data_IF_734732982104
#
_entry.id   IF_734732982104
#
_cell.length_a   1.000
_cell.length_b   1.000
_cell.length_c   1.000
_cell.angle_alpha   90.00
_cell.angle_beta   90.00
_cell.angle_gamma   90.00
#
_symmetry.space_group_name_H-M   'P 1'
#
loop_
_entity.id
_entity.type
_entity.pdbx_description
1 polymer ?
#
# COMPACT_ATOMS: atom_id res chain seq x y z
N UNK A 1 -36.24 -20.07 77.85
CA UNK A 1 -35.80 -18.35 78.74
C UNK A 1 -34.97 -17.89 76.77
N UNK A 2 -35.53 -17.47 76.10
CA UNK A 2 -35.91 -15.88 75.74
C UNK A 2 -34.47 -15.23 75.60
N UNK A 3 -34.52 -14.54 74.16
CA UNK A 3 -34.93 -13.26 74.37
C UNK A 3 -34.63 -13.16 73.04
N UNK A 4 -35.87 -12.08 72.46
CA UNK A 4 -35.90 -11.59 71.02
C UNK A 4 -35.68 -10.24 72.00
N UNK A 5 -34.66 -9.48 70.85
CA UNK A 5 -34.91 -7.98 70.91
C UNK A 5 -33.74 -7.43 69.53
N UNK A 6 -34.60 -6.06 68.97
CA UNK A 6 -34.49 -5.77 68.04
C UNK A 6 -33.94 -4.51 68.55
N UNK A 7 -33.01 -3.78 67.65
CA UNK A 7 -31.73 -2.22 67.79
C UNK A 7 -31.79 -1.42 66.63
N UNK A 8 -32.72 -0.67 65.86
CA UNK A 8 -32.58 0.48 65.03
C UNK A 8 -31.75 1.58 66.06
N UNK A 9 -30.58 2.07 65.20
CA UNK A 9 -30.25 3.25 65.74
C UNK A 9 -29.50 4.22 64.49
N UNK A 10 -29.52 5.03 63.03
CA UNK A 10 -29.92 6.09 62.86
C UNK A 10 -28.68 6.94 63.24
N UNK A 11 -27.75 7.30 61.97
CA UNK A 11 -27.18 8.61 61.97
C UNK A 11 -26.07 9.25 60.92
N UNK A 12 -26.82 9.56 59.73
CA UNK A 12 -25.92 10.45 58.92
C UNK A 12 -24.53 10.45 58.39
N UNK A 13 -24.28 11.13 57.10
CA UNK A 13 -23.33 11.63 56.20
C UNK A 13 -22.53 10.15 55.95
N UNK A 14 -22.40 10.53 54.08
CA UNK A 14 -21.88 11.14 53.22
C UNK A 14 -22.61 11.77 51.70
N UNK A 15 -22.26 12.43 51.44
CA UNK A 15 -22.88 13.11 50.04
C UNK A 15 -21.74 12.90 49.33
N UNK A 16 -21.46 11.87 48.32
CA UNK A 16 -20.51 12.05 47.38
C UNK A 16 -21.31 11.82 46.16
N UNK A 17 -21.67 12.30 44.86
CA UNK A 17 -21.95 12.64 43.67
C UNK A 17 -21.02 12.13 42.78
N UNK A 18 -20.57 11.02 41.91
CA UNK A 18 -19.85 11.27 40.76
C UNK A 18 -20.71 11.07 39.89
N UNK A 19 -20.43 12.15 38.80
CA UNK A 19 -20.93 12.56 37.89
C UNK A 19 -20.04 12.00 36.17
N UNK A 20 -21.54 11.05 35.48
CA UNK A 20 -20.92 10.80 34.24
C UNK A 20 -19.83 9.88 33.87
N UNK A 21 -19.71 8.78 33.29
CA UNK A 21 -18.78 7.57 32.58
C UNK A 21 -19.14 7.99 31.01
N UNK A 22 -17.96 8.49 30.82
CA UNK A 22 -18.37 8.90 29.08
C UNK A 22 -18.27 7.80 28.53
N UNK A 23 -19.08 7.76 27.08
CA UNK A 23 -19.08 6.45 26.39
C UNK A 23 -17.20 6.62 25.50
N UNK A 24 -16.69 5.91 26.19
CA UNK A 24 -15.54 5.73 25.32
C UNK A 24 -15.58 5.11 24.09
N UNK A 25 -15.91 4.96 23.28
CA UNK A 25 -15.88 4.82 21.71
C UNK A 25 -13.80 5.30 21.57
N UNK A 26 -13.48 4.38 22.10
CA UNK A 26 -11.54 4.44 21.87
C UNK A 26 -11.60 3.85 20.40
N UNK A 27 -11.99 5.19 19.18
CA UNK A 27 -11.16 5.48 18.06
C UNK A 27 -9.92 5.32 17.89
N UNK A 28 -9.51 3.92 18.02
CA UNK A 28 -7.79 4.21 17.50
C UNK A 28 -7.24 5.31 16.92
N UNK A 29 -6.48 5.68 17.15
CA UNK A 29 -5.23 6.75 16.30
C UNK A 29 -4.76 5.88 15.75
N UNK A 30 -5.28 6.24 14.07
CA UNK A 30 -4.29 6.02 13.16
C UNK A 30 -2.92 6.41 13.19
N UNK A 31 -2.17 5.62 14.12
CA UNK A 31 -0.84 5.79 13.74
C UNK A 31 -0.51 6.00 12.24
N UNK A 32 -0.49 7.39 12.07
CA UNK A 32 0.30 7.68 10.23
C UNK A 32 1.71 7.22 10.49
N UNK A 33 2.12 6.14 10.70
CA UNK A 33 2.91 5.59 10.41
C UNK A 33 2.97 5.29 8.62
N UNK A 34 3.50 6.15 7.86
CA UNK A 34 3.54 5.87 6.51
C UNK A 34 4.51 4.70 6.04
N UNK A 35 3.57 3.62 5.85
CA UNK A 35 4.63 2.73 5.36
C UNK A 35 5.49 3.24 4.59
N UNK A 36 6.55 3.24 4.97
CA UNK A 36 7.35 3.11 3.56
C UNK A 36 7.45 2.16 2.24
N UNK A 37 6.91 3.45 1.29
CA UNK A 37 7.20 3.02 -0.08
C UNK A 37 7.90 2.35 -0.52
N UNK A 38 8.10 0.72 -0.58
CA UNK A 38 9.24 0.40 -0.82
C UNK A 38 9.53 0.53 -2.26
N UNK A 39 8.80 0.90 -3.38
CA UNK A 39 9.22 1.84 -4.45
C UNK A 39 8.21 2.41 -4.94
N UNK A 40 8.23 3.62 -5.42
CA UNK A 40 7.49 4.35 -6.22
C UNK A 40 7.46 4.44 -7.69
N UNK A 41 6.58 4.34 -8.59
CA UNK A 41 7.11 4.64 -9.99
C UNK A 41 5.78 5.46 -10.72
N UNK A 42 6.01 6.31 -11.50
CA UNK A 42 5.21 6.80 -12.45
C UNK A 42 5.26 6.04 -13.69
N UNK A 43 4.13 5.39 -14.02
CA UNK A 43 3.71 5.55 -15.48
C UNK A 43 3.10 5.87 -16.49
N UNK A 44 3.98 6.44 -17.34
CA UNK A 44 3.16 7.05 -18.57
C UNK A 44 3.50 6.01 -20.12
N UNK A 45 2.09 6.51 -20.72
CA UNK A 45 1.83 5.49 -21.85
C UNK A 45 2.63 6.60 -23.04
N UNK A 46 3.38 6.51 -24.04
CA UNK A 46 4.14 7.07 -24.95
C UNK A 46 3.46 6.43 -26.16
N UNK A 47 3.60 6.70 -27.43
CA UNK A 47 3.18 6.26 -28.60
C UNK A 47 3.23 5.07 -28.83
N UNK A 48 4.86 4.81 -28.80
CA UNK A 48 5.57 3.72 -28.64
C UNK A 48 5.66 2.59 -27.85
N UNK A 49 5.63 2.88 -26.67
CA UNK A 49 5.30 2.04 -25.45
C UNK A 49 5.47 2.35 -24.04
N UNK A 50 6.43 2.50 -23.08
CA UNK A 50 6.30 2.69 -21.85
C UNK A 50 7.23 3.31 -21.48
N UNK A 51 7.08 4.89 -20.76
CA UNK A 51 7.89 5.10 -19.72
C UNK A 51 7.75 5.30 -18.67
N UNK A 52 9.22 4.63 -17.50
CA UNK A 52 8.60 4.04 -15.92
C UNK A 52 9.72 5.29 -15.61
N UNK A 53 9.01 6.11 -14.69
CA UNK A 53 10.05 7.17 -13.62
C UNK A 53 9.81 6.47 -12.22
N UNK A 54 11.73 6.00 -11.55
CA UNK A 54 11.45 5.61 -10.50
C UNK A 54 12.19 7.12 -9.46
N UNK A 55 11.02 7.33 -8.39
CA UNK A 55 11.75 8.18 -7.41
C UNK A 55 12.06 7.18 -6.17
N UNK A 56 11.37 6.22 -5.53
CA UNK A 56 12.01 5.46 -4.48
C UNK A 56 11.97 4.23 -4.89
N UNK A 57 12.83 2.94 -4.35
CA UNK A 57 13.46 1.68 -4.40
C UNK A 57 13.87 1.03 -5.82
N UNK A 58 14.57 2.11 -6.73
CA UNK A 58 15.08 1.01 -7.95
C UNK A 58 16.56 1.87 -7.88
N UNK A 59 17.30 0.92 -8.52
CA UNK A 59 18.72 1.47 -9.07
C UNK A 59 18.49 2.47 -10.19
N UNK A 60 17.38 2.72 -10.90
CA UNK A 60 16.96 3.38 -12.17
C UNK A 60 16.76 4.82 -11.67
N UNK A 61 16.44 5.74 -12.38
CA UNK A 61 15.72 6.54 -12.00
C UNK A 61 14.36 6.75 -13.32
N UNK A 62 14.99 6.58 -14.50
CA UNK A 62 13.94 6.21 -15.77
C UNK A 62 14.25 5.35 -16.59
N UNK A 63 13.69 4.40 -17.11
CA UNK A 63 13.29 3.60 -18.22
C UNK A 63 12.25 3.79 -19.31
N UNK A 64 12.64 3.95 -20.19
CA UNK A 64 11.74 4.12 -21.67
C UNK A 64 11.55 2.98 -22.29
N UNK A 65 10.84 2.18 -23.25
CA UNK A 65 10.91 0.91 -23.60
C UNK A 65 9.64 0.91 -24.42
N UNK A 66 9.90 0.37 -26.02
CA UNK A 66 9.22 0.13 -26.63
C UNK A 66 8.24 -0.85 -26.87
N UNK A 67 6.93 -1.22 -26.60
CA UNK A 67 6.62 -2.29 -26.26
C UNK A 67 4.92 -1.95 -27.33
N UNK A 68 4.93 -3.53 -28.42
CA UNK A 68 3.33 -3.47 -29.12
C UNK A 68 2.21 -3.80 -28.24
N UNK A 69 1.23 -3.69 -28.58
CA UNK A 69 -0.20 -4.10 -28.13
C UNK A 69 0.14 -5.71 -27.75
N UNK A 70 -0.49 -5.93 -26.55
CA UNK A 70 -0.96 -7.27 -26.15
C UNK A 70 0.72 -7.90 -25.34
N UNK A 71 1.75 -7.25 -25.89
CA UNK A 71 2.86 -7.73 -25.78
C UNK A 71 4.05 -7.26 -24.53
N UNK A 72 4.64 -8.16 -24.04
CA UNK A 72 5.51 -8.42 -21.97
C UNK A 72 6.22 -7.64 -22.34
N UNK A 73 6.87 -6.18 -21.13
CA UNK A 73 8.02 -5.77 -20.76
C UNK A 73 8.42 -6.65 -19.26
N UNK A 74 9.21 -6.89 -18.92
CA UNK A 74 9.01 -7.30 -17.45
C UNK A 74 10.30 -6.57 -16.79
N UNK A 75 9.88 -5.60 -15.77
CA UNK A 75 11.05 -4.72 -14.64
C UNK A 75 10.88 -5.36 -13.79
N UNK A 76 12.37 -5.16 -12.66
CA UNK A 76 12.81 -5.33 -11.49
C UNK A 76 13.70 -3.93 -11.24
N UNK A 77 13.71 -3.74 -9.25
CA UNK A 77 14.56 -2.79 -9.07
C UNK A 77 16.37 -2.45 -10.38
N UNK A 78 16.95 -3.22 -10.61
CA UNK A 78 17.88 -2.68 -11.75
C UNK A 78 17.15 -2.82 -12.89
N UNK A 79 16.39 -2.93 -13.29
CA UNK A 79 16.25 -2.73 -14.97
C UNK A 79 14.91 -3.15 -15.73
N UNK A 80 15.16 -3.36 -17.25
CA UNK A 80 14.85 -4.31 -17.80
C UNK A 80 14.87 -5.74 -17.72
N UNK A 81 13.93 -6.89 -17.65
CA UNK A 81 14.57 -8.09 -17.87
C UNK A 81 13.27 -8.87 -17.67
N UNK A 82 13.76 -10.56 -17.69
CA UNK A 82 13.07 -12.12 -18.40
C UNK A 82 11.93 -12.07 -17.12
N UNK A 83 10.61 -12.58 -17.25
CA UNK A 83 10.15 -12.83 -16.13
C UNK A 83 10.55 -14.20 -15.15
N UNK A 84 11.81 -14.77 -15.98
CA UNK A 84 12.32 -16.08 -15.51
C UNK A 84 13.56 -15.60 -14.34
N UNK A 85 13.81 -14.16 -14.33
CA UNK A 85 14.72 -13.66 -13.73
C UNK A 85 15.05 -14.09 -11.78
N UNK A 86 15.63 -15.17 -11.76
CA UNK A 86 15.91 -15.71 -10.23
C UNK A 86 16.40 -14.55 -9.61
N UNK A 87 15.97 -13.79 -8.73
CA UNK A 87 16.88 -12.75 -7.85
C UNK A 87 18.13 -13.46 -7.16
N UNK A 88 19.13 -13.34 -8.19
CA UNK A 88 20.39 -13.16 -7.33
C UNK A 88 20.44 -12.83 -6.13
N UNK A 89 20.92 -13.38 -4.68
CA UNK A 89 20.77 -12.20 -3.00
C UNK A 89 21.80 -11.34 -3.47
N UNK A 90 21.13 -9.93 -4.38
CA UNK A 90 21.71 -8.99 -3.73
C UNK A 90 21.82 -8.45 -2.79
N UNK A 91 23.20 -8.39 -2.37
CA UNK A 91 23.77 -7.63 -1.32
C UNK A 91 23.33 -6.61 -1.34
N UNK A 92 23.05 -5.48 -2.41
CA UNK A 92 22.80 -4.08 -2.36
C UNK A 92 21.73 -3.30 -1.54
N UNK A 93 20.97 -4.37 -1.05
CA UNK A 93 19.73 -3.42 0.05
C UNK A 93 18.37 -2.95 -0.34
N UNK A 94 18.38 -2.90 -1.89
CA UNK A 94 17.61 -2.01 -2.82
C UNK A 94 16.38 -3.41 -2.29
N UNK A 95 14.75 -3.57 -2.62
CA UNK A 95 13.70 -4.06 -2.39
C UNK A 95 13.48 -4.43 -3.73
N UNK A 96 13.43 -5.79 -3.53
CA UNK A 96 13.49 -6.80 -4.53
C UNK A 96 12.25 -7.50 -5.01
N UNK A 97 11.38 -6.77 -6.79
CA UNK A 97 10.44 -6.68 -6.99
C UNK A 97 10.48 -7.23 -8.66
N UNK A 98 9.13 -8.05 -8.85
CA UNK A 98 9.47 -7.92 -10.54
C UNK A 98 7.70 -7.76 -10.65
N UNK A 99 7.90 -7.17 -12.03
CA UNK A 99 6.34 -6.96 -12.59
C UNK A 99 6.52 -7.14 -13.99
N UNK A 100 5.29 -7.40 -14.25
CA UNK A 100 5.40 -7.47 -15.88
C UNK A 100 4.30 -6.81 -16.37
N UNK A 101 4.59 -5.90 -17.33
CA UNK A 101 3.97 -4.27 -17.63
C UNK A 101 3.83 -5.16 -18.86
N UNK A 102 2.17 -4.82 -19.38
CA UNK A 102 1.28 -5.25 -20.86
C UNK A 102 0.54 -4.40 -21.25
N UNK A 103 1.01 -3.73 -22.21
CA UNK A 103 0.63 -2.72 -23.38
C UNK A 103 -1.07 -3.30 -23.90
N UNK A 104 -2.20 -2.81 -23.09
CA UNK A 104 -3.27 -2.92 -23.72
C UNK A 104 -3.87 -2.31 -24.91
N UNK A 105 -4.54 -2.52 -25.46
CA UNK A 105 -5.73 -1.59 -26.48
C UNK A 105 -5.75 -0.49 -25.81
N UNK A 106 -6.79 -0.29 -24.74
CA UNK A 106 -7.37 0.69 -23.98
C UNK A 106 -5.96 1.48 -22.46
N UNK A 107 -5.37 0.43 -22.15
CA UNK A 107 -4.42 1.13 -21.26
C UNK A 107 -2.95 -0.22 -20.81
N UNK A 108 -3.12 0.09 -19.77
CA UNK A 108 -2.29 -0.86 -19.21
C UNK A 108 -2.51 -2.00 -18.17
N UNK A 109 -1.73 -3.52 -18.54
CA UNK A 109 -1.84 -4.21 -17.22
C UNK A 109 -0.65 -4.68 -16.77
N UNK A 110 -0.94 -5.00 -15.12
CA UNK A 110 0.65 -5.58 -14.65
C UNK A 110 0.02 -6.15 -14.03
N UNK A 111 1.60 -7.34 -14.02
CA UNK A 111 1.09 -8.80 -13.07
C UNK A 111 2.28 -8.01 -12.40
N UNK A 112 2.18 -8.69 -11.09
CA UNK A 112 3.02 -8.63 -9.65
C UNK A 112 3.08 -10.06 -9.56
N UNK A 113 5.05 -10.63 -9.66
CA UNK A 113 5.31 -11.63 -9.75
C UNK A 113 6.66 -11.76 -8.69
N UNK A 114 6.99 -10.78 -8.14
CA UNK A 114 7.31 -10.53 -6.53
C UNK A 114 7.44 -9.37 -6.06
N UNK A 115 7.73 -8.96 -4.81
CA UNK A 115 7.92 -7.80 -4.15
C UNK A 115 6.69 -6.82 -4.65
N UNK A 116 5.15 -7.12 -4.26
CA UNK A 116 4.22 -6.37 -4.43
C UNK A 116 2.86 -7.15 -3.49
N UNK A 117 1.86 -6.05 -2.80
CA UNK A 117 1.31 -6.82 -2.33
C UNK A 117 -0.09 -7.49 -3.17
N UNK A 118 -0.26 -6.94 -4.23
CA UNK A 118 -1.13 -7.30 -5.68
C UNK A 118 -0.59 -8.27 -6.50
N UNK A 119 -1.64 -9.10 -7.14
CA UNK A 119 -1.18 -10.14 -7.74
C UNK A 119 -1.21 -9.35 -9.73
N UNK A 120 -2.44 -8.56 -9.46
CA UNK A 120 -2.33 -8.17 -10.94
C UNK A 120 -3.42 -6.42 -10.55
N UNK A 121 -2.36 -5.88 -11.67
CA UNK A 121 -3.25 -4.12 -11.95
C UNK A 121 -3.73 -4.34 -12.81
N UNK A 122 -4.74 -3.10 -13.14
CA UNK A 122 -4.97 -2.85 -14.74
C UNK A 122 -5.79 -1.45 -14.70
N UNK A 123 -5.60 -0.44 -15.36
CA UNK A 123 -6.28 0.74 -15.24
C UNK A 123 -6.20 1.41 -16.97
N UNK A 124 -6.99 2.07 -17.76
CA UNK A 124 -7.02 3.03 -19.12
C UNK A 124 -6.17 3.64 -18.36
N UNK A 125 -5.25 3.69 -19.86
CA UNK A 125 -3.87 4.81 -19.90
C UNK A 125 -3.96 5.28 -21.25
N UNK A 126 -4.32 6.20 -21.60
CA UNK A 126 -4.36 6.75 -23.07
C UNK A 126 -3.10 7.71 -23.65
N UNK A 127 -2.97 7.59 -24.77
CA UNK A 127 -1.52 8.00 -24.92
C UNK A 127 -1.21 9.24 -24.57
N UNK A 128 -0.20 9.91 -24.31
CA UNK A 128 -0.29 11.03 -23.88
C UNK A 128 -0.78 12.13 -22.67
N UNK A 129 -1.55 11.32 -22.31
CA UNK A 129 -2.35 12.36 -21.11
C UNK A 129 -2.29 11.07 -19.85
N UNK A 130 -1.32 9.63 -19.69
CA UNK A 130 -1.76 9.24 -18.65
C UNK A 130 -0.21 8.88 -17.88
N UNK A 131 -0.85 8.98 -16.30
CA UNK A 131 -0.28 9.17 -15.62
C UNK A 131 -0.07 8.86 -14.35
N UNK A 132 0.03 7.11 -14.36
CA UNK A 132 -0.17 6.32 -12.97
C UNK A 132 0.79 6.17 -12.19
N UNK A 133 1.23 6.59 -10.64
CA UNK A 133 1.55 6.15 -10.33
C UNK A 133 1.29 4.48 -9.56
N UNK A 134 2.16 3.90 -9.10
CA UNK A 134 2.16 2.81 -8.58
C UNK A 134 3.17 2.29 -7.11
N UNK A 135 2.53 1.85 -6.44
CA UNK A 135 4.16 1.06 -5.02
C UNK A 135 3.91 -0.43 -4.83
N UNK A 136 4.25 -0.76 -3.47
CA UNK A 136 4.09 -2.02 -3.12
C UNK A 136 2.64 -2.28 -2.47
N UNK A 137 1.39 -1.35 -2.63
CA UNK A 137 0.60 -1.39 -1.76
C UNK A 137 -0.67 -1.26 -2.96
N UNK A 138 -0.23 -0.54 -4.49
CA UNK A 138 -0.78 -0.84 -5.28
C UNK A 138 -1.02 0.46 -6.45
N UNK A 139 -2.02 0.80 -7.09
CA UNK A 139 -2.20 2.40 -7.19
C UNK A 139 -2.65 3.35 -6.65
N UNK A 140 -1.89 4.72 -6.70
CA UNK A 140 -1.72 5.62 -5.88
C UNK A 140 -2.94 6.81 -6.56
N UNK A 141 -3.66 7.03 -6.14
CA UNK A 141 -5.10 8.02 -6.68
C UNK A 141 -4.13 9.54 -6.34
N UNK A 142 -4.02 10.30 -7.48
CA UNK A 142 -3.24 11.52 -7.44
C UNK A 142 -4.69 12.78 -7.16
#
# INVERSE_FOLDING_TARGET
>A
MNYVSFKNNFSNVLLLSFVLGFSHCTSKLSTNKKTPHKFLILIERTENGLKLTSSEGCAWSELSFTISQDMQQTVSQLGMTTPDQTSTKDNNGLYDFLIVFTKTKDGISLVGKKGTAWTQLKFTCPVGNCHQYIDFSGMIDN
#
